data_IF_011231330434
#
_entry.id   IF_011231330434
#
_cell.length_a   1.000
_cell.length_b   1.000
_cell.length_c   1.000
_cell.angle_alpha   90.00
_cell.angle_beta   90.00
_cell.angle_gamma   90.00
#
_symmetry.space_group_name_H-M   'P 1'
#
loop_
_entity.id
_entity.type
_entity.pdbx_description
1 polymer ?
#
# COMPACT_ATOMS: atom_id res chain seq x y z
N UNK A 1 32.89 13.89 5.15
CA UNK A 1 32.79 12.87 6.16
C UNK A 1 31.33 12.33 5.51
N UNK A 2 31.50 10.88 4.63
CA UNK A 2 29.90 10.77 4.54
C UNK A 2 29.29 10.06 5.55
N UNK A 3 28.17 10.84 5.60
CA UNK A 3 26.94 10.69 6.60
C UNK A 3 26.80 8.90 6.77
N UNK A 4 26.76 8.76 8.09
CA UNK A 4 26.51 7.25 8.21
C UNK A 4 25.14 6.40 7.61
N UNK A 5 25.03 5.22 6.92
CA UNK A 5 24.05 4.82 6.43
C UNK A 5 22.55 5.20 7.20
N UNK A 6 21.25 5.34 6.99
CA UNK A 6 20.28 5.15 7.46
C UNK A 6 19.90 3.60 8.23
N UNK A 7 19.82 3.74 9.30
CA UNK A 7 19.50 2.27 10.16
C UNK A 7 18.30 1.76 9.39
N UNK A 8 18.65 -0.20 8.92
CA UNK A 8 18.28 -1.19 8.06
C UNK A 8 17.45 -0.40 6.44
N UNK A 9 18.92 0.50 6.00
CA UNK A 9 19.15 0.90 4.34
C UNK A 9 18.05 -0.16 3.24
N UNK A 10 17.80 0.26 2.73
CA UNK A 10 16.86 -0.23 1.73
C UNK A 10 17.67 -1.01 0.99
N UNK A 11 17.89 -2.36 1.27
CA UNK A 11 18.33 -3.59 0.40
C UNK A 11 17.35 -4.05 -0.51
N UNK A 12 16.77 -2.77 -1.77
CA UNK A 12 16.66 -3.28 -2.94
C UNK A 12 17.47 -3.27 -3.69
N UNK A 13 17.78 -4.84 -3.74
CA UNK A 13 18.80 -5.54 -4.38
C UNK A 13 19.31 -5.19 -6.25
N UNK A 14 20.15 -3.84 -5.75
CA UNK A 14 21.43 -3.97 -7.26
C UNK A 14 22.81 -3.97 -6.11
N UNK A 15 23.30 -5.10 -7.14
CA UNK A 15 24.66 -5.54 -6.74
C UNK A 15 25.86 -4.40 -6.94
N UNK A 16 26.82 -4.49 -6.68
CA UNK A 16 27.60 -3.60 -6.51
C UNK A 16 28.04 -3.35 -7.51
N UNK A 17 28.22 -1.64 -7.84
CA UNK A 17 28.35 -1.14 -9.43
C UNK A 17 27.71 -0.82 -10.23
N UNK A 18 26.58 0.67 -10.35
CA UNK A 18 26.07 1.44 -10.91
C UNK A 18 25.65 2.74 -10.74
N UNK A 19 25.09 3.32 -11.64
CA UNK A 19 25.52 5.16 -11.86
C UNK A 19 25.30 6.30 -10.66
N UNK A 20 25.00 7.35 -10.26
CA UNK A 20 24.66 7.85 -8.69
C UNK A 20 23.18 7.73 -8.56
N UNK A 21 22.96 6.64 -7.54
CA UNK A 21 22.06 6.53 -6.75
C UNK A 21 20.93 7.61 -6.75
N UNK A 22 20.16 7.63 -7.66
CA UNK A 22 18.61 8.91 -7.82
C UNK A 22 18.52 8.85 -5.93
N UNK A 23 18.82 10.53 -5.85
CA UNK A 23 18.71 11.24 -5.06
C UNK A 23 17.35 10.82 -3.73
N UNK A 24 17.50 10.43 -2.47
CA UNK A 24 16.25 10.09 -1.71
C UNK A 24 15.03 11.25 -2.18
N UNK A 25 14.83 12.44 -2.40
CA UNK A 25 14.35 13.47 -2.47
C UNK A 25 13.12 13.06 -3.80
N UNK A 26 14.70 12.51 -4.50
CA UNK A 26 13.72 12.59 -5.96
C UNK A 26 12.85 11.23 -6.17
N UNK A 27 13.40 10.15 -5.45
CA UNK A 27 12.76 8.82 -5.08
C UNK A 27 11.43 9.26 -4.65
N UNK A 28 11.71 9.89 -3.93
CA UNK A 28 10.29 10.33 -2.71
C UNK A 28 8.71 11.07 -3.94
N UNK A 29 9.50 11.77 -4.29
CA UNK A 29 8.79 12.55 -5.54
C UNK A 29 8.20 11.91 -6.84
N UNK A 30 8.95 11.09 -7.34
CA UNK A 30 8.70 9.89 -8.66
C UNK A 30 7.63 8.80 -7.64
N UNK A 31 7.89 8.25 -6.75
CA UNK A 31 6.64 7.74 -5.83
C UNK A 31 5.35 8.59 -5.63
N UNK A 32 5.46 9.42 -5.15
CA UNK A 32 4.27 10.24 -4.93
C UNK A 32 3.61 10.61 -6.42
N UNK A 33 4.60 10.92 -7.61
CA UNK A 33 3.98 11.42 -9.11
C UNK A 33 2.96 10.16 -9.43
N UNK A 34 3.42 8.80 -9.11
CA UNK A 34 3.15 7.64 -9.71
C UNK A 34 1.76 7.24 -8.65
N UNK A 35 1.31 7.67 -8.00
CA UNK A 35 -0.26 7.71 -7.06
C UNK A 35 -0.99 7.20 -8.22
N UNK A 36 -1.08 7.96 -9.38
CA UNK A 36 -2.38 7.64 -10.31
C UNK A 36 -2.33 6.58 -10.41
N UNK A 37 -1.36 5.41 -10.65
CA UNK A 37 -0.74 4.70 -11.24
C UNK A 37 -0.80 2.89 -10.93
N UNK A 38 -1.45 3.74 -9.23
CA UNK A 38 -1.61 2.51 -8.36
C UNK A 38 -2.68 2.68 -7.69
N UNK A 39 -3.15 3.64 -7.81
CA UNK A 39 -4.89 4.30 -6.44
C UNK A 39 -5.76 4.06 -6.99
N UNK A 40 -5.84 3.74 -8.60
CA UNK A 40 -7.37 3.90 -9.14
C UNK A 40 -8.23 3.33 -8.69
N UNK A 41 -9.62 4.02 -8.44
CA UNK A 41 -10.60 4.26 -8.06
C UNK A 41 -11.87 3.21 -8.52
N UNK A 42 -12.52 2.05 -7.89
CA UNK A 42 -13.49 1.17 -8.65
C UNK A 42 -15.08 1.50 -8.57
N UNK A 43 -15.86 1.68 -9.57
CA UNK A 43 -17.26 1.70 -9.07
C UNK A 43 -17.66 0.26 -9.52
N UNK A 44 -18.25 -0.14 -7.96
CA UNK A 44 -18.89 -1.46 -8.45
C UNK A 44 -20.42 -1.31 -9.66
N UNK A 45 -21.19 -0.34 -9.51
CA UNK A 45 -22.53 -0.46 -10.27
C UNK A 45 -21.97 -0.10 -11.98
N UNK A 46 -20.67 0.19 -12.02
CA UNK A 46 -20.09 0.13 -13.63
C UNK A 46 -19.56 -0.82 -13.73
N UNK A 47 -18.84 -1.34 -12.40
CA UNK A 47 -18.05 -2.71 -12.99
C UNK A 47 -19.48 -3.87 -12.96
N UNK A 48 -20.14 -3.97 -12.15
CA UNK A 48 -21.32 -4.84 -12.65
C UNK A 48 -22.15 -5.12 -13.88
N UNK A 49 -22.49 -3.24 -13.77
CA UNK A 49 -22.74 -3.25 -15.34
C UNK A 49 -22.17 -3.73 -16.61
N UNK A 50 -20.78 -3.55 -16.71
CA UNK A 50 -20.35 -3.83 -18.18
C UNK A 50 -19.79 -5.91 -17.58
N UNK A 51 -19.61 -5.96 -16.71
CA UNK A 51 -19.65 -7.35 -16.34
C UNK A 51 -21.29 -8.06 -16.99
N UNK A 52 -22.30 -7.92 -16.21
CA UNK A 52 -23.52 -8.29 -16.78
C UNK A 52 -23.52 -8.04 -18.63
N UNK A 53 -23.53 -6.88 -19.26
CA UNK A 53 -23.23 -6.90 -20.64
C UNK A 53 -22.56 -7.76 -21.09
N UNK A 54 -21.42 -7.61 -20.51
CA UNK A 54 -20.33 -9.17 -20.87
C UNK A 54 -20.46 -10.03 -20.91
N UNK A 55 -21.51 -11.02 -20.08
CA UNK A 55 -21.65 -12.35 -19.93
C UNK A 55 -21.19 -12.60 -18.94
N UNK A 56 -20.26 -12.14 -18.10
CA UNK A 56 -19.23 -12.36 -16.98
C UNK A 56 -17.85 -12.21 -17.51
N UNK A 57 -17.65 -11.64 -18.75
CA UNK A 57 -16.28 -11.51 -19.50
C UNK A 57 -15.52 -10.05 -18.54
N UNK A 58 -15.80 -9.16 -19.01
CA UNK A 58 -15.29 -8.16 -17.56
C UNK A 58 -15.12 -8.23 -16.84
N UNK A 59 -15.65 -9.38 -15.68
CA UNK A 59 -15.46 -9.50 -14.31
C UNK A 59 -14.11 -9.70 -14.13
N UNK A 60 -13.32 -10.58 -15.15
CA UNK A 60 -11.74 -11.12 -15.23
C UNK A 60 -11.35 -9.94 -15.08
N UNK A 61 -11.51 -9.01 -16.32
CA UNK A 61 -11.00 -7.88 -16.27
C UNK A 61 -10.65 -6.84 -14.67
N UNK A 62 -11.35 -6.95 -13.97
CA UNK A 62 -11.92 -5.99 -12.64
C UNK A 62 -11.43 -6.81 -11.59
N UNK A 63 -11.41 -8.18 -11.65
CA UNK A 63 -10.49 -9.06 -10.91
C UNK A 63 -9.81 -9.14 -10.59
N UNK A 64 -8.77 -9.21 -11.97
CA UNK A 64 -7.07 -8.97 -12.34
C UNK A 64 -6.94 -7.40 -11.43
N UNK A 65 -7.72 -6.31 -11.82
CA UNK A 65 -7.25 -5.28 -11.67
C UNK A 65 -7.17 -4.71 -10.27
N UNK A 66 -8.45 -5.60 -9.24
CA UNK A 66 -8.08 -5.37 -7.89
C UNK A 66 -7.42 -6.43 -7.42
N UNK A 67 -6.91 -7.36 -7.89
CA UNK A 67 -5.20 -7.78 -7.35
C UNK A 67 -3.84 -6.87 -7.89
N UNK A 68 -3.68 -6.40 -9.09
CA UNK A 68 -2.96 -5.19 -9.40
C UNK A 68 -2.89 -4.26 -8.82
N UNK A 69 -3.92 -4.00 -8.30
CA UNK A 69 -3.74 -2.60 -7.54
C UNK A 69 -3.86 -2.43 -6.31
N UNK A 70 -3.59 -3.45 -5.28
CA UNK A 70 -2.84 -3.78 -4.03
C UNK A 70 -1.64 -4.02 -4.04
N UNK A 71 -1.14 -4.25 -4.82
CA UNK A 71 0.32 -5.16 -5.37
C UNK A 71 1.08 -3.43 -5.50
N UNK A 72 0.36 -2.91 -6.44
CA UNK A 72 1.19 -1.77 -6.91
C UNK A 72 1.09 -0.31 -6.26
N UNK A 73 0.39 -0.54 -5.05
CA UNK A 73 0.32 0.68 -4.23
C UNK A 73 0.67 0.02 -3.13
N UNK A 74 1.16 -1.29 -2.72
CA UNK A 74 2.28 -1.44 -1.36
C UNK A 74 3.59 -1.28 -1.90
N UNK A 75 3.72 -1.49 -3.23
CA UNK A 75 5.42 -1.38 -3.62
C UNK A 75 5.49 0.31 -3.42
N UNK A 76 4.22 0.60 -4.11
CA UNK A 76 4.50 2.27 -4.69
C UNK A 76 4.82 2.94 -3.08
N UNK A 77 4.12 2.72 -2.07
CA UNK A 77 3.73 3.12 -0.66
C UNK A 77 5.09 2.93 -0.08
N UNK A 78 6.15 1.81 0.30
CA UNK A 78 7.11 1.11 0.52
C UNK A 78 8.09 1.90 -0.04
N UNK A 79 7.97 2.57 -0.95
CA UNK A 79 8.82 3.23 -2.21
C UNK A 79 8.78 4.47 -1.58
N UNK A 80 7.55 5.65 -1.52
CA UNK A 80 7.27 6.76 -1.28
C UNK A 80 8.05 6.79 0.65
N UNK A 81 7.45 5.98 1.36
CA UNK A 81 7.89 6.36 3.13
C UNK A 81 9.22 5.47 3.28
N UNK A 82 9.79 4.78 2.29
CA UNK A 82 11.69 4.41 2.52
C UNK A 82 12.49 5.77 1.78
N UNK A 83 11.37 6.43 1.18
CA UNK A 83 12.24 7.25 0.49
C UNK A 83 12.60 8.66 0.96
N UNK A 84 11.10 9.17 1.71
CA UNK A 84 10.54 10.00 2.72
C UNK A 84 12.18 9.43 4.04
N UNK A 85 12.29 8.59 4.49
CA UNK A 85 12.89 8.25 5.56
C UNK A 85 14.02 8.33 5.21
N UNK A 86 14.88 7.66 4.19
CA UNK A 86 16.11 8.16 3.77
C UNK A 86 16.57 9.33 3.73
N UNK A 87 15.37 9.97 3.11
CA UNK A 87 15.67 11.87 2.70
C UNK A 87 15.76 12.32 4.06
N UNK A 88 14.91 12.37 5.12
CA UNK A 88 14.97 12.71 6.16
C UNK A 88 15.98 12.65 7.31
N UNK A 89 16.73 11.26 6.89
CA UNK A 89 17.99 10.77 7.87
C UNK A 89 18.83 11.76 7.09
N UNK A 90 19.26 12.10 5.89
CA UNK A 90 19.87 13.00 5.17
C UNK A 90 20.02 14.93 6.04
N UNK A 91 18.68 14.94 5.85
CA UNK A 91 18.33 15.90 6.60
C UNK A 91 18.82 16.24 8.31
N UNK A 92 18.42 15.17 9.04
CA UNK A 92 18.99 15.19 10.02
C UNK A 92 20.48 15.12 10.44
N UNK A 93 21.10 14.58 9.73
CA UNK A 93 22.72 14.60 9.48
C UNK A 93 23.08 15.96 9.48
N UNK A 94 22.82 16.25 7.91
CA UNK A 94 23.12 17.85 8.38
C UNK A 94 22.56 19.07 9.19
N UNK A 95 21.97 18.51 9.94
CA UNK A 95 21.41 19.39 11.65
C UNK A 95 21.83 18.77 12.87
N UNK A 96 22.59 17.94 12.56
CA UNK A 96 23.24 16.50 13.54
C UNK A 96 22.16 16.16 14.67
N UNK A 97 20.74 16.10 14.12
CA UNK A 97 19.59 15.53 14.87
C UNK A 97 19.64 13.28 14.80
N UNK A 98 20.98 13.20 14.02
CA UNK A 98 20.53 11.77 13.77
C UNK A 98 20.41 10.86 15.37
N UNK A 99 21.33 11.01 16.21
CA UNK A 99 21.31 10.07 17.25
C UNK A 99 19.81 10.63 18.07
N UNK A 100 19.70 11.67 18.14
CA UNK A 100 17.92 11.80 18.97
C UNK A 100 17.13 11.08 18.22
N UNK A 101 16.87 11.16 16.58
CA UNK A 101 15.89 10.82 16.20
C UNK A 101 16.13 9.21 15.55
N UNK A 102 17.25 8.30 15.78
CA UNK A 102 17.52 7.25 15.34
C UNK A 102 16.47 5.95 15.98
N UNK A 103 16.23 5.66 17.07
CA UNK A 103 14.79 4.96 17.96
C UNK A 103 14.00 5.30 16.68
N UNK A 104 13.25 6.72 16.31
CA UNK A 104 12.39 6.65 15.06
C UNK A 104 12.48 6.00 13.83
N UNK A 105 13.87 5.99 13.21
CA UNK A 105 14.45 5.41 12.13
C UNK A 105 14.07 4.43 12.05
N UNK A 106 14.45 3.51 13.14
CA UNK A 106 14.95 2.29 13.38
C UNK A 106 13.21 1.65 13.16
N UNK A 107 12.52 2.06 14.04
CA UNK A 107 11.04 1.90 13.64
C UNK A 107 10.23 1.68 12.41
N UNK A 108 10.24 3.35 12.12
CA UNK A 108 10.03 2.87 10.40
C UNK A 108 10.36 2.23 9.79
N UNK A 109 11.88 2.05 9.77
CA UNK A 109 12.57 0.45 9.14
C UNK A 109 11.69 -0.71 9.32
N UNK A 110 11.25 -1.40 10.40
CA UNK A 110 10.79 -2.19 11.19
C UNK A 110 9.34 -2.30 10.70
N UNK A 111 8.39 -0.97 10.64
CA UNK A 111 7.17 -0.86 9.90
C UNK A 111 7.34 -1.20 8.31
N UNK A 112 8.17 -0.71 7.73
CA UNK A 112 8.78 -0.95 6.38
C UNK A 112 9.34 -2.57 5.94
N UNK A 113 9.88 -2.89 6.57
CA UNK A 113 10.24 -4.27 6.50
C UNK A 113 9.08 -5.48 6.68
N UNK A 114 7.97 -5.17 7.23
CA UNK A 114 6.56 -5.25 7.03
C UNK A 114 5.52 -5.27 5.79
N UNK A 115 5.83 -4.15 5.60
CA UNK A 115 4.95 -3.94 4.19
C UNK A 115 5.84 -4.82 2.77
N UNK A 116 7.03 -4.84 2.73
CA UNK A 116 8.05 -5.70 2.05
C UNK A 116 7.81 -7.37 2.16
N UNK A 117 7.46 -7.61 3.76
CA UNK A 117 7.01 -9.26 3.35
C UNK A 117 5.90 -9.21 2.83
N UNK A 118 4.59 -8.11 3.16
CA UNK A 118 3.66 -8.31 2.60
C UNK A 118 3.66 -8.34 0.88
N UNK A 119 4.66 -7.51 -0.01
CA UNK A 119 4.46 -7.93 -1.34
C UNK A 119 5.13 -8.83 -2.14
N UNK A 120 5.68 -9.86 -1.31
CA UNK A 120 5.03 -10.90 -1.49
C UNK A 120 4.00 -11.99 -1.33
N UNK A 121 3.38 -11.40 -0.41
CA UNK A 121 1.84 -12.01 -0.17
C UNK A 121 1.21 -11.56 -1.13
N UNK A 122 1.26 -10.54 -1.23
CA UNK A 122 0.44 -9.89 -2.56
C UNK A 122 1.05 -10.75 -4.21
N UNK A 123 0.31 -11.78 -4.00
CA UNK A 123 0.77 -13.32 -5.22
C UNK A 123 0.53 -12.23 -6.59
N UNK A 124 0.67 -12.54 -7.75
CA UNK A 124 0.87 -12.26 -9.17
C UNK A 124 -0.54 -12.12 -9.54
N UNK A 125 -1.34 -10.76 -10.00
CA UNK A 125 -2.23 -10.48 -10.56
C UNK A 125 -2.90 -11.82 -11.70
N UNK A 126 -1.86 -11.40 -12.74
CA UNK A 126 -1.67 -13.00 -13.55
C UNK A 126 -2.44 -14.00 -13.18
N UNK A 127 -1.09 -14.77 -11.90
CA UNK A 127 -1.32 -16.22 -11.65
C UNK A 127 -3.05 -16.23 -11.38
N UNK A 128 -3.56 -15.26 -9.97
CA UNK A 128 -4.46 -15.76 -10.34
C UNK A 128 -5.91 -15.17 -11.25
N UNK A 129 -5.53 -14.21 -11.92
CA UNK A 129 -6.11 -14.46 -13.29
C UNK A 129 -6.51 -16.12 -13.72
N UNK A 130 -5.36 -16.34 -13.98
CA UNK A 130 -5.36 -17.87 -14.88
C UNK A 130 -6.13 -18.90 -13.91
N UNK A 131 -5.92 -18.40 -12.68
CA UNK A 131 -6.83 -19.20 -11.62
C UNK A 131 -8.21 -19.01 -11.57
N UNK A 132 -8.83 -17.82 -12.05
CA UNK A 132 -9.86 -17.85 -12.08
C UNK A 132 -11.14 -18.10 -13.20
N UNK A 133 -9.77 -18.42 -14.75
CA UNK A 133 -10.64 -18.29 -15.77
C UNK A 133 -10.34 -20.32 -16.37
N UNK A 134 -9.60 -20.63 -14.95
CA UNK A 134 -9.67 -22.16 -15.07
C UNK A 134 -10.55 -22.82 -13.96
N UNK A 135 -10.46 -22.26 -12.70
CA UNK A 135 -11.32 -22.90 -11.57
C UNK A 135 -12.06 -22.04 -10.89
N UNK A 136 -12.35 -20.86 -11.54
CA UNK A 136 -13.35 -19.87 -11.18
C UNK A 136 -15.01 -20.18 -11.39
N UNK A 137 -14.91 -21.02 -12.55
CA UNK A 137 -16.53 -21.63 -12.58
C UNK A 137 -17.26 -21.99 -11.74
N UNK A 138 -16.82 -22.46 -10.52
CA UNK A 138 -17.32 -22.25 -9.02
C UNK A 138 -17.39 -21.37 -8.38
N UNK A 139 -16.70 -20.56 -8.78
CA UNK A 139 -16.34 -19.15 -7.89
C UNK A 139 -15.62 -19.06 -6.27
N UNK A 140 -15.07 -20.45 -6.39
CA UNK A 140 -14.09 -20.80 -5.74
C UNK A 140 -12.89 -20.01 -5.19
N UNK A 141 -12.18 -19.55 -6.66
CA UNK A 141 -10.83 -18.81 -6.69
C UNK A 141 -11.18 -17.80 -5.84
N UNK A 142 -12.17 -16.86 -6.44
CA UNK A 142 -12.95 -15.08 -6.19
C UNK A 142 -12.98 -15.63 -4.40
N UNK A 143 -13.49 -16.37 -3.72
CA UNK A 143 -13.39 -16.24 -2.17
C UNK A 143 -12.81 -16.50 -1.85
N UNK A 144 -11.21 -17.09 -2.03
CA UNK A 144 -9.73 -17.61 -1.61
C UNK A 144 -9.23 -16.13 -1.31
N UNK A 145 -9.36 -15.73 -2.85
CA UNK A 145 -8.58 -14.44 -3.25
C UNK A 145 -9.10 -12.94 -2.68
N UNK A 146 -10.81 -13.46 -1.99
CA UNK A 146 -11.28 -12.36 -1.50
C UNK A 146 -11.22 -12.13 0.13
N UNK A 147 -11.07 -13.46 0.82
CA UNK A 147 -10.13 -13.98 1.81
C UNK A 147 -8.52 -13.29 1.82
N UNK A 148 -7.90 -13.33 1.32
CA UNK A 148 -6.63 -13.03 1.23
C UNK A 148 -6.28 -11.48 1.20
N UNK A 149 -7.03 -10.68 0.37
CA UNK A 149 -6.84 -9.28 -0.37
C UNK A 149 -7.25 -9.06 1.07
N UNK A 150 -8.71 -9.07 1.76
CA UNK A 150 -9.28 -8.57 2.60
C UNK A 150 -8.24 -8.57 3.95
N UNK A 151 -7.28 -9.76 4.66
CA UNK A 151 -6.87 -9.79 5.60
C UNK A 151 -5.11 -9.22 5.42
N UNK A 152 -4.94 -9.21 4.03
CA UNK A 152 -3.66 -8.76 3.69
C UNK A 152 -4.02 -6.97 3.77
N UNK A 153 -5.27 -6.22 3.32
CA UNK A 153 -5.53 -5.39 4.01
C UNK A 153 -4.89 -4.43 5.35
N UNK A 154 -5.84 -5.54 5.91
CA UNK A 154 -5.68 -5.12 7.67
C UNK A 154 -4.50 -5.26 7.72
N UNK A 155 -3.34 -6.48 7.64
CA UNK A 155 -2.20 -6.27 7.99
C UNK A 155 -1.28 -4.89 7.34
N UNK A 156 -1.85 -4.59 6.34
CA UNK A 156 -1.04 -3.59 5.10
C UNK A 156 -1.26 -1.82 6.11
N UNK A 157 -2.00 -1.93 6.33
CA UNK A 157 -2.78 -0.84 6.99
C UNK A 157 -2.33 -0.32 8.38
N UNK A 158 -1.91 -1.71 9.32
CA UNK A 158 -1.25 -1.79 10.58
C UNK A 158 -0.06 -0.90 10.02
N UNK A 159 0.54 -1.87 9.49
CA UNK A 159 2.06 -1.79 9.07
C UNK A 159 2.77 -0.31 8.50
N UNK A 160 1.27 -0.15 7.60
CA UNK A 160 1.96 1.37 7.14
C UNK A 160 1.48 2.34 8.02
N UNK A 161 0.25 2.43 9.03
CA UNK A 161 0.31 3.08 9.88
C UNK A 161 1.23 3.84 11.22
N UNK A 162 1.89 2.77 10.92
CA UNK A 162 3.09 2.17 12.00
C UNK A 162 4.67 3.28 11.25
N UNK A 163 4.48 2.86 10.15
CA UNK A 163 5.85 4.11 9.27
C UNK A 163 5.06 4.88 9.47
N UNK A 164 4.17 5.54 9.24
CA UNK A 164 3.34 7.09 8.44
C UNK A 164 3.54 7.64 10.30
N UNK A 165 3.80 7.16 11.54
CA UNK A 165 3.87 7.53 12.28
C UNK A 165 4.69 7.92 12.74
N UNK A 166 5.80 7.14 12.49
CA UNK A 166 7.24 7.52 12.79
C UNK A 166 7.37 8.41 11.56
N UNK A 167 7.42 8.48 10.58
CA UNK A 167 7.49 9.67 9.81
C UNK A 167 7.47 10.78 9.72
N UNK A 168 5.92 10.68 10.07
CA UNK A 168 5.60 12.12 10.79
C UNK A 168 6.00 12.65 12.36
N UNK A 169 6.60 11.76 12.70
CA UNK A 169 7.39 12.07 14.39
C UNK A 169 8.59 13.20 13.98
N UNK A 170 9.22 12.09 13.03
CA UNK A 170 10.59 12.70 12.26
C UNK A 170 10.32 13.96 11.97
N UNK A 171 9.40 14.27 10.74
CA UNK A 171 9.18 15.66 10.21
C UNK A 171 8.77 16.46 10.76
N UNK A 172 7.86 16.60 11.84
CA UNK A 172 7.81 17.48 13.07
C UNK A 172 8.84 18.04 13.71
N UNK A 173 10.03 16.80 13.63
CA UNK A 173 11.16 17.82 14.74
C UNK A 173 12.50 17.80 13.90
N UNK A 174 12.00 17.77 12.74
CA UNK A 174 12.43 18.18 11.66
C UNK A 174 11.75 19.91 11.14
N UNK A 175 11.07 19.82 11.76
CA UNK A 175 10.51 21.79 11.81
C UNK A 175 9.53 21.83 10.72
N UNK A 176 9.03 20.28 9.74
CA UNK A 176 7.74 20.76 8.89
C UNK A 176 6.92 19.36 9.18
N UNK A 177 5.76 19.98 10.31
CA UNK A 177 5.04 18.54 10.75
C UNK A 177 4.09 18.10 9.75
N UNK A 178 3.90 16.64 10.14
CA UNK A 178 3.27 16.04 8.77
C UNK A 178 1.88 15.37 9.63
N UNK A 179 1.07 16.15 9.72
CA UNK A 179 -0.11 14.83 10.06
C UNK A 179 -0.24 13.65 10.87
N UNK A 180 -0.39 13.41 12.11
CA UNK A 180 -0.46 12.10 12.36
C UNK A 180 -1.73 11.07 11.80
N UNK A 181 -1.52 9.88 11.35
CA UNK A 181 -2.63 9.17 10.92
C UNK A 181 -3.67 8.67 11.76
N UNK A 182 -4.73 8.42 10.52
CA UNK A 182 -5.71 8.21 12.02
C UNK A 182 -6.03 7.29 12.35
N UNK A 183 -6.12 6.41 13.45
CA UNK A 183 -5.90 5.46 14.20
C UNK A 183 -7.28 4.74 13.76
N UNK A 184 -8.41 5.14 13.68
CA UNK A 184 -9.59 5.07 13.00
C UNK A 184 -10.01 4.38 11.66
N UNK A 185 -8.51 4.77 10.75
CA UNK A 185 -8.35 4.32 9.01
C UNK A 185 -8.13 2.43 9.32
N UNK A 186 -7.35 2.49 10.00
CA UNK A 186 -6.98 0.66 10.04
C UNK A 186 -8.79 -0.23 10.41
N UNK A 187 -9.24 -0.78 9.42
CA UNK A 187 -10.46 -1.65 9.57
C UNK A 187 -9.87 -2.63 10.21
N UNK A 188 -11.18 -2.97 10.92
CA UNK A 188 -11.30 -4.94 11.51
C UNK A 188 -11.47 -5.66 10.86
N UNK A 189 -10.57 -6.82 11.37
CA UNK A 189 -11.04 -8.76 9.81
C UNK A 189 -12.49 -8.17 10.12
N UNK A 190 -12.95 -8.76 9.06
CA UNK A 190 -14.32 -9.36 9.00
C UNK A 190 -14.13 -11.34 9.23
N UNK A 191 -15.08 -11.75 9.18
CA UNK A 191 -15.90 -13.05 10.04
C UNK A 191 -15.63 -13.81 8.66
N UNK A 192 -14.84 -13.99 8.23
CA UNK A 192 -14.91 -15.02 6.66
C UNK A 192 -15.56 -15.99 6.85
N UNK A 193 -15.48 -17.00 7.85
CA UNK A 193 -16.60 -18.28 7.87
C UNK A 193 -17.72 -17.95 7.70
N UNK A 194 -18.27 -16.62 8.00
CA UNK A 194 -19.88 -16.26 7.95
C UNK A 194 -19.72 -15.57 6.66
N UNK A 195 -19.01 -15.05 6.01
CA UNK A 195 -18.90 -14.59 4.57
C UNK A 195 -19.20 -15.99 3.49
N UNK A 196 -18.62 -16.84 4.05
CA UNK A 196 -18.34 -18.27 3.42
C UNK A 196 -20.08 -18.87 3.02
N UNK A 197 -19.93 -19.18 4.17
CA UNK A 197 -22.00 -19.74 4.82
C UNK A 197 -22.71 -18.80 4.03
N UNK A 198 -22.87 -17.55 3.98
CA UNK A 198 -23.59 -16.70 3.56
C UNK A 198 -23.97 -17.04 2.32
N UNK A 199 -22.42 -16.47 1.64
CA UNK A 199 -22.38 -16.77 -0.05
C UNK A 199 -22.92 -18.15 -0.66
N UNK A 200 -23.03 -19.13 0.48
CA UNK A 200 -23.31 -20.30 0.00
C UNK A 200 -24.86 -20.97 0.14
N UNK A 201 -25.14 -20.31 1.39
CA UNK A 201 -26.65 -20.35 1.45
C UNK A 201 -27.51 -19.29 0.45
N UNK A 202 -27.01 -18.44 0.47
CA UNK A 202 -27.61 -17.64 -0.51
C UNK A 202 -27.65 -17.99 -2.58
N UNK A 203 -26.78 -19.47 -2.44
CA UNK A 203 -26.68 -19.35 -4.23
C UNK A 203 -25.58 -18.40 -4.40
N UNK A 204 -24.66 -17.57 -4.38
CA UNK A 204 -24.13 -16.61 -4.90
C UNK A 204 -24.33 -15.36 -4.57
N UNK A 205 -25.47 -15.20 -4.06
CA UNK A 205 -25.66 -13.95 -4.22
C UNK A 205 -25.37 -12.35 -3.08
N UNK A 206 -24.64 -13.25 -1.72
CA UNK A 206 -24.13 -12.09 -1.25
C UNK A 206 -22.67 -12.07 -1.92
N UNK A 207 -22.08 -12.78 -2.72
CA UNK A 207 -20.89 -12.37 -3.33
C UNK A 207 -21.11 -11.14 -4.36
N UNK A 208 -21.93 -10.94 -4.73
CA UNK A 208 -21.71 -9.20 -5.21
C UNK A 208 -21.30 -8.39 -4.32
N UNK A 209 -22.50 -8.56 -3.10
CA UNK A 209 -21.92 -7.33 -1.82
C UNK A 209 -20.56 -7.73 -1.13
N UNK A 210 -20.07 -8.80 -1.13
CA UNK A 210 -18.59 -9.28 -0.82
C UNK A 210 -17.33 -8.63 -2.14
N UNK A 211 -17.88 -8.63 -3.39
CA UNK A 211 -17.40 -8.10 -4.14
C UNK A 211 -17.56 -6.63 -3.96
N UNK A 212 -18.12 -5.91 -3.61
CA UNK A 212 -18.84 -4.39 -3.56
C UNK A 212 -17.69 -4.27 -2.19
N UNK A 213 -17.41 -4.44 -1.18
CA UNK A 213 -16.89 -4.55 0.02
C UNK A 213 -15.15 -4.57 -0.51
N UNK A 214 -14.94 -5.45 -1.51
CA UNK A 214 -13.21 -5.57 -1.75
C UNK A 214 -13.34 -4.84 -2.92
N UNK A 215 -13.95 -3.87 -3.49
CA UNK A 215 -13.58 -2.31 -4.20
C UNK A 215 -13.78 -1.11 -3.02
N UNK A 216 -14.75 -1.37 -2.21
CA UNK A 216 -15.22 -0.03 -1.83
C UNK A 216 -14.07 -0.08 -0.36
N UNK A 217 -13.64 -1.24 0.30
CA UNK A 217 -12.49 -0.93 1.41
C UNK A 217 -11.20 -0.28 0.95
N UNK A 218 -10.74 -0.73 0.13
CA UNK A 218 -9.11 0.02 -0.72
C UNK A 218 -9.52 1.06 -1.47
N UNK A 219 -10.44 1.47 -1.64
CA UNK A 219 -10.88 2.52 -2.47
C UNK A 219 -10.85 3.64 -1.79
N UNK A 220 -11.09 3.59 -0.06
CA UNK A 220 -10.98 4.45 0.78
C UNK A 220 -9.68 4.78 1.46
N UNK A 221 -9.29 3.41 1.41
CA UNK A 221 -7.83 3.25 2.05
C UNK A 221 -7.30 4.42 1.16
N UNK A 222 -7.01 4.13 -0.21
CA UNK A 222 -6.16 4.81 -0.65
C UNK A 222 -6.41 6.60 -0.91
N UNK A 223 -7.60 6.85 -0.81
CA UNK A 223 -8.42 8.42 -0.72
C UNK A 223 -7.54 8.61 0.63
N UNK A 224 -7.78 7.80 1.76
CA UNK A 224 -7.41 8.68 2.50
C UNK A 224 -5.65 8.88 2.84
N UNK A 225 -5.20 8.11 2.37
CA UNK A 225 -3.76 7.97 2.26
C UNK A 225 -3.40 9.36 1.31
N UNK A 226 -4.10 9.29 0.43
CA UNK A 226 -3.80 11.04 -0.63
C UNK A 226 -3.96 11.90 0.34
N UNK A 227 -4.53 12.33 0.92
CA UNK A 227 -4.24 13.66 1.66
C UNK A 227 -2.97 13.58 2.73
N UNK A 228 -2.67 12.72 3.17
CA UNK A 228 -1.70 12.50 3.76
C UNK A 228 0.01 12.38 3.36
N UNK A 229 -0.53 11.72 1.89
CA UNK A 229 0.95 11.70 1.44
C UNK A 229 0.90 13.41 0.49
N UNK A 230 -0.22 14.05 0.46
CA UNK A 230 0.11 16.04 -0.15
C UNK A 230 0.95 16.39 1.38
N UNK A 231 0.81 16.02 2.45
CA UNK A 231 1.26 16.51 3.35
C UNK A 231 2.96 16.27 3.55
N UNK A 232 2.84 15.12 3.08
CA UNK A 232 4.33 14.66 3.33
C UNK A 232 5.27 15.41 2.02
N UNK A 233 4.32 14.92 0.87
CA UNK A 233 5.18 15.96 -0.22
C UNK A 233 5.79 17.05 -0.07
N UNK A 234 4.67 18.04 0.27
CA UNK A 234 5.11 19.33 0.82
C UNK A 234 5.79 19.55 1.95
N UNK A 235 5.70 18.87 2.95
CA UNK A 235 6.73 19.22 4.23
C UNK A 235 8.00 18.29 3.38
N UNK A 236 8.26 17.66 2.59
CA UNK A 236 9.32 17.31 2.13
C UNK A 236 10.06 18.36 1.23
N UNK A 237 9.56 19.03 0.41
CA UNK A 237 9.79 20.39 -0.59
C UNK A 237 10.01 21.43 0.28
N UNK A 238 9.73 21.93 1.30
CA UNK A 238 9.80 22.75 2.30
C UNK A 238 11.34 22.40 3.51
N UNK A 239 11.66 21.30 3.42
CA UNK A 239 13.35 21.06 3.35
C UNK A 239 14.39 20.73 2.87
N UNK A 240 13.71 20.99 1.51
CA UNK A 240 14.61 20.99 0.58
C UNK A 240 15.25 22.24 0.11
N UNK A 241 14.15 23.23 0.68
CA UNK A 241 14.96 24.73 1.03
C UNK A 241 15.57 25.33 1.76
#
# INVERSE_FOLDING_TARGET
>A
MTAPQPPGGSSWGIGPVGPPSIQPVDRLRQAYQRRHESDYIFSFWTALGWSVLTLGVFYFYVFYQLMRRMREHNLRRLELLGAARDFAWEVAGGRGLQDELRPHFERAATHLDGLQRMTRDFRDPTIWLLLSIVGGRLGFVEIIAYVFLDGDLVRHDIAEGGAESEVATIFSRLGQPVPQPDPARIKGKHNYIARVIVSIVTVGIYAFWWTYNMMNEPNRHFEVNWAWEDSLAQAAQALQQ
#
